data_IF_817552689408
#
_entry.id   IF_817552689408
#
_cell.length_a   1.000
_cell.length_b   1.000
_cell.length_c   1.000
_cell.angle_alpha   90.00
_cell.angle_beta   90.00
_cell.angle_gamma   90.00
#
_symmetry.space_group_name_H-M   'P 1'
#
loop_
_entity.id
_entity.type
_entity.pdbx_description
1 polymer ?
#
# COMPACT_ATOMS: atom_id res chain seq x y z
N UNK A 1 -22.69 3.67 22.41
CA UNK A 1 -21.50 3.29 21.44
C UNK A 1 -21.13 4.03 20.07
N UNK A 2 -20.15 4.75 19.99
CA UNK A 2 -20.05 4.98 18.42
C UNK A 2 -20.27 3.66 16.98
N UNK A 3 -20.93 3.59 16.33
CA UNK A 3 -21.17 2.98 15.14
C UNK A 3 -19.66 2.96 14.73
N UNK A 4 -19.08 1.27 14.51
CA UNK A 4 -17.74 0.99 13.97
C UNK A 4 -17.88 1.86 12.06
N UNK A 5 -16.82 2.17 11.34
CA UNK A 5 -16.93 2.73 10.36
C UNK A 5 -15.86 1.93 9.02
N UNK A 6 -15.10 0.79 9.41
CA UNK A 6 -13.79 0.02 8.78
C UNK A 6 -13.76 -1.21 9.68
N UNK A 7 -13.42 -2.27 8.83
CA UNK A 7 -12.78 -2.97 9.91
C UNK A 7 -11.15 -2.88 9.39
N UNK A 8 -10.39 -2.97 10.25
CA UNK A 8 -8.79 -2.88 9.79
C UNK A 8 -7.86 -4.21 10.07
N UNK A 9 -7.54 -5.12 8.97
CA UNK A 9 -6.62 -5.74 8.97
C UNK A 9 -5.11 -5.77 8.99
N UNK A 10 -4.56 -6.30 10.21
CA UNK A 10 -3.10 -5.68 10.01
C UNK A 10 -2.37 -7.43 9.99
N UNK A 11 -1.59 -7.78 9.41
CA UNK A 11 -0.63 -8.75 9.46
C UNK A 11 -0.89 -10.22 8.71
N UNK A 12 -1.91 -10.25 7.66
CA UNK A 12 -1.47 -11.55 6.79
C UNK A 12 -0.37 -12.11 6.40
N UNK A 13 0.59 -11.32 5.95
CA UNK A 13 2.13 -12.27 5.70
C UNK A 13 1.94 -13.21 5.43
N UNK A 14 1.58 -13.66 4.36
CA UNK A 14 1.01 -14.44 3.16
C UNK A 14 2.12 -15.52 2.93
N UNK A 15 2.42 -16.54 3.47
CA UNK A 15 3.62 -17.69 3.04
C UNK A 15 2.57 -19.24 2.92
N UNK A 16 3.30 -19.78 3.10
CA UNK A 16 3.39 -21.16 2.29
C UNK A 16 2.30 -22.22 3.56
N UNK A 17 2.85 -21.69 4.50
CA UNK A 17 2.13 -22.13 6.17
C UNK A 17 1.12 -21.65 6.65
N UNK A 18 0.43 -20.79 5.51
CA UNK A 18 -0.51 -20.19 5.96
C UNK A 18 -1.83 -20.38 4.96
N UNK A 19 -1.83 -20.85 3.60
CA UNK A 19 -2.40 -20.53 2.78
C UNK A 19 -3.74 -20.72 3.12
N UNK A 20 -4.40 -21.64 4.18
CA UNK A 20 -6.08 -22.01 4.14
C UNK A 20 -6.41 -21.04 5.37
N UNK A 21 -5.15 -20.47 5.85
CA UNK A 21 -5.62 -19.44 7.58
C UNK A 21 -5.98 -18.32 6.95
N UNK A 22 -5.37 -17.39 6.09
CA UNK A 22 -5.57 -16.19 5.38
C UNK A 22 -6.93 -15.96 5.22
N UNK A 23 -7.11 -16.54 3.74
CA UNK A 23 -8.44 -16.79 3.08
C UNK A 23 -9.58 -16.87 4.53
N UNK A 24 -9.68 -18.15 5.38
CA UNK A 24 -10.74 -18.10 6.82
C UNK A 24 -10.52 -16.61 6.97
N UNK A 25 -9.50 -16.18 7.58
CA UNK A 25 -9.75 -14.94 8.16
C UNK A 25 -9.58 -13.78 7.64
N UNK A 26 -10.07 -13.49 6.27
CA UNK A 26 -10.99 -12.72 5.57
C UNK A 26 -12.15 -12.49 5.20
N UNK A 27 -12.64 -13.90 5.17
CA UNK A 27 -14.15 -14.34 5.36
C UNK A 27 -14.73 -13.83 6.31
N UNK A 28 -13.85 -13.91 7.54
CA UNK A 28 -14.88 -13.49 9.03
C UNK A 28 -14.66 -12.16 8.96
N UNK A 29 -13.69 -11.18 8.89
CA UNK A 29 -13.58 -9.92 8.46
C UNK A 29 -14.53 -9.27 7.48
N UNK A 30 -15.24 -10.05 6.59
CA UNK A 30 -16.39 -10.02 5.60
C UNK A 30 -17.74 -9.97 6.61
N UNK A 31 -18.01 -10.90 7.03
CA UNK A 31 -18.78 -11.59 7.98
C UNK A 31 -19.23 -10.01 8.97
N UNK A 32 -17.94 -10.04 9.52
CA UNK A 32 -17.75 -8.97 10.47
C UNK A 32 -18.29 -7.77 10.02
N UNK A 33 -17.52 -7.44 8.94
CA UNK A 33 -18.25 -5.92 7.99
C UNK A 33 -19.60 -6.01 7.96
N UNK A 34 -19.92 -7.08 7.20
CA UNK A 34 -21.97 -7.28 6.83
C UNK A 34 -22.29 -6.82 7.67
N UNK A 35 -22.19 -7.71 9.21
CA UNK A 35 -22.78 -7.89 10.21
C UNK A 35 -23.12 -6.32 10.99
N UNK A 36 -22.19 -5.41 10.83
CA UNK A 36 -21.78 -4.09 11.18
C UNK A 36 -22.35 -3.30 10.03
N UNK A 37 -22.74 -3.65 8.79
CA UNK A 37 -23.00 -2.56 7.74
C UNK A 37 -21.94 -2.01 7.31
N UNK A 38 -20.97 -2.20 7.30
CA UNK A 38 -19.63 -1.85 6.63
C UNK A 38 -18.62 -2.45 5.50
N UNK A 39 -18.57 -1.64 4.51
CA UNK A 39 -18.00 -1.82 2.64
C UNK A 39 -16.81 -1.58 2.59
N UNK A 40 -16.54 -1.06 4.01
CA UNK A 40 -14.46 -0.52 3.51
C UNK A 40 -13.64 -1.79 4.67
N UNK A 41 -13.01 -2.73 3.98
CA UNK A 41 -11.57 -3.26 4.89
C UNK A 41 -10.20 -2.42 4.65
N UNK A 42 -9.63 -1.89 5.47
CA UNK A 42 -8.26 -1.10 5.69
C UNK A 42 -6.77 -2.19 5.88
N UNK A 43 -6.15 -2.94 5.03
CA UNK A 43 -5.03 -3.56 4.94
C UNK A 43 -3.84 -2.67 5.14
N UNK A 44 -3.60 -2.60 6.75
CA UNK A 44 -2.29 -1.98 7.09
C UNK A 44 -0.93 -3.09 7.45
N UNK A 45 -0.20 -2.80 7.07
CA UNK A 45 1.09 -4.24 6.91
C UNK A 45 1.44 -4.95 5.67
N UNK A 46 2.05 -5.88 5.75
CA UNK A 46 2.58 -6.42 4.59
C UNK A 46 1.65 -7.98 4.11
N UNK A 47 1.14 -7.79 3.12
CA UNK A 47 0.68 -8.97 2.68
C UNK A 47 1.19 -10.62 2.74
N UNK A 48 2.65 -9.86 2.18
CA UNK A 48 3.48 -11.31 1.79
C UNK A 48 4.78 -11.40 3.33
N UNK A 49 5.03 -12.26 3.68
CA UNK A 49 6.14 -12.40 4.24
C UNK A 49 7.19 -12.11 3.90
N UNK A 50 7.90 -11.90 2.48
CA UNK A 50 8.88 -11.28 1.83
C UNK A 50 8.56 -10.10 0.80
N UNK A 51 9.45 -9.72 0.59
CA UNK A 51 9.44 -8.40 -0.21
C UNK A 51 10.23 -9.60 -1.83
N UNK A 52 10.20 -10.67 -1.49
CA UNK A 52 10.53 -11.25 -2.93
C UNK A 52 9.77 -12.35 -3.85
N UNK A 53 10.66 -12.78 -4.59
CA UNK A 53 9.43 -13.72 -6.03
C UNK A 53 8.47 -14.24 -5.07
N UNK A 54 7.21 -14.49 -5.15
CA UNK A 54 6.34 -15.57 -3.88
C UNK A 54 6.10 -16.78 -5.10
N UNK A 55 5.69 -17.66 -4.35
CA UNK A 55 5.64 -18.99 -4.96
C UNK A 55 4.06 -18.37 -5.66
N UNK A 56 3.99 -19.48 -6.80
CA UNK A 56 2.61 -19.52 -7.42
C UNK A 56 1.33 -19.65 -6.62
N UNK A 57 1.40 -20.25 -5.28
CA UNK A 57 0.26 -21.26 -4.80
C UNK A 57 0.24 -19.57 -3.61
N UNK A 58 0.85 -18.62 -2.99
CA UNK A 58 1.19 -17.44 -2.35
C UNK A 58 0.42 -16.82 -2.86
N UNK A 59 0.36 -16.76 -4.06
CA UNK A 59 0.09 -15.49 -5.70
C UNK A 59 -1.79 -15.79 -5.30
N UNK A 60 -1.52 -17.12 -5.51
CA UNK A 60 -3.22 -17.45 -6.29
C UNK A 60 -4.13 -17.21 -4.45
N UNK A 61 -3.30 -17.92 -3.59
CA UNK A 61 -4.03 -17.49 -2.20
C UNK A 61 -4.65 -16.15 -1.96
N UNK A 62 -3.03 -15.12 -2.91
CA UNK A 62 -3.96 -13.62 -2.14
C UNK A 62 -5.00 -13.33 -3.48
N UNK A 63 -5.03 -13.57 -4.66
CA UNK A 63 -5.80 -13.62 -5.55
C UNK A 63 -6.88 -14.04 -4.93
N UNK A 64 -7.36 -15.41 -4.27
CA UNK A 64 -8.63 -15.78 -3.28
C UNK A 64 -8.76 -14.69 -2.65
N UNK A 65 -8.16 -14.01 -1.64
CA UNK A 65 -8.64 -12.93 -0.82
C UNK A 65 -9.06 -11.96 -1.11
N UNK A 66 -8.66 -11.24 -2.71
CA UNK A 66 -9.14 -10.42 -3.31
C UNK A 66 -10.33 -10.43 -3.95
N UNK A 67 -10.37 -11.62 -4.43
CA UNK A 67 -11.47 -11.75 -5.38
C UNK A 67 -13.21 -12.16 -4.22
N UNK A 68 -12.82 -12.83 -2.81
CA UNK A 68 -13.95 -12.79 -2.06
C UNK A 68 -13.92 -11.45 -1.31
N UNK A 69 -12.98 -10.58 -1.41
CA UNK A 69 -13.43 -9.05 -1.20
C UNK A 69 -14.15 -8.49 -2.44
N UNK A 70 -14.17 -8.64 -3.36
CA UNK A 70 -14.70 -8.05 -4.14
C UNK A 70 -16.12 -8.62 -4.36
N UNK A 71 -16.40 -10.06 -5.14
CA UNK A 71 -17.37 -10.65 -4.66
C UNK A 71 -18.42 -10.73 -3.76
N UNK A 72 -18.03 -9.82 -2.51
CA UNK A 72 -19.04 -9.58 -1.32
C UNK A 72 -18.90 -7.95 -1.09
N UNK A 73 -18.56 -7.62 -1.94
CA UNK A 73 -19.31 -6.05 -2.21
C UNK A 73 -18.09 -4.85 -1.29
N UNK A 74 -17.10 -5.62 -1.11
CA UNK A 74 -16.32 -4.79 -0.22
C UNK A 74 -15.18 -4.20 -1.00
N UNK A 75 -14.43 -2.99 -0.29
CA UNK A 75 -13.74 -2.47 -0.56
C UNK A 75 -12.90 -1.78 -0.04
N UNK A 76 -11.34 -2.90 -0.83
CA UNK A 76 -9.83 -3.08 -0.05
C UNK A 76 -9.00 -1.90 -0.15
N UNK A 77 -9.00 -1.08 1.40
CA UNK A 77 -7.80 -0.05 1.09
C UNK A 77 -6.56 -0.39 1.26
N UNK A 78 -5.40 -0.25 0.88
CA UNK A 78 -4.49 -0.98 1.30
C UNK A 78 -2.96 0.12 1.39
N UNK A 79 -1.76 0.00 2.46
CA UNK A 79 -1.07 0.89 1.89
C UNK A 79 0.38 -0.05 1.90
N UNK A 80 0.32 -1.04 1.13
CA UNK A 80 1.29 -1.82 1.01
C UNK A 80 2.04 -1.73 0.03
N UNK A 81 3.46 -0.96 -0.31
CA UNK A 81 4.65 -0.77 -1.16
C UNK A 81 3.77 0.17 -2.05
N UNK A 82 3.31 0.97 -1.43
CA UNK A 82 2.55 2.15 -1.92
C UNK A 82 4.07 3.19 -2.06
N UNK A 83 5.06 3.27 -1.61
CA UNK A 83 6.13 4.09 -1.71
C UNK A 83 6.57 3.70 -2.95
N UNK A 84 6.95 2.79 -3.04
CA UNK A 84 7.35 1.66 -4.41
C UNK A 84 6.71 2.34 -5.72
N UNK A 85 5.79 2.08 -5.47
CA UNK A 85 4.37 2.68 -6.63
C UNK A 85 4.58 3.61 -7.39
N UNK A 86 4.76 4.79 -5.88
CA UNK A 86 4.31 6.29 -6.59
C UNK A 86 6.31 6.72 -6.98
N UNK A 87 7.02 5.94 -6.53
CA UNK A 87 8.22 6.19 -7.11
C UNK A 87 8.70 5.75 -8.06
N UNK A 88 8.81 4.47 -8.49
CA UNK A 88 8.62 4.13 -9.54
C UNK A 88 7.68 5.29 -10.84
N UNK A 89 6.17 5.68 -10.65
CA UNK A 89 5.53 6.31 -10.99
C UNK A 89 6.49 7.57 -11.43
N UNK A 90 6.76 7.73 -10.55
CA UNK A 90 7.44 9.08 -10.54
C UNK A 90 8.96 9.14 -11.60
N UNK A 91 9.47 8.43 -11.35
CA UNK A 91 10.56 7.59 -12.80
C UNK A 91 9.54 6.98 -13.84
N UNK A 92 8.34 6.91 -14.37
CA UNK A 92 8.15 6.58 -15.11
C UNK A 92 7.62 7.95 -16.29
N UNK A 93 6.47 9.07 -15.33
CA UNK A 93 5.96 10.55 -15.36
C UNK A 93 7.52 10.99 -15.88
N UNK A 94 8.98 11.28 -15.26
CA UNK A 94 9.75 12.13 -15.51
C UNK A 94 10.07 11.92 -16.99
N UNK A 95 10.24 10.64 -17.57
CA UNK A 95 10.86 10.01 -18.63
C UNK A 95 9.80 10.63 -19.76
N UNK A 96 8.60 10.72 -19.60
CA UNK A 96 7.67 10.80 -20.09
C UNK A 96 7.75 12.43 -20.83
N UNK A 97 8.13 12.95 -19.84
CA UNK A 97 7.83 14.83 -19.53
C UNK A 97 6.47 15.06 -18.78
N UNK A 98 6.12 14.01 -18.34
CA UNK A 98 4.69 14.63 -17.78
C UNK A 98 5.16 15.12 -16.28
N UNK A 99 5.13 16.18 -16.34
CA UNK A 99 5.83 17.10 -15.24
C UNK A 99 4.97 16.87 -14.01
N UNK A 100 3.67 16.97 -14.49
CA UNK A 100 2.39 17.29 -13.74
C UNK A 100 2.31 16.00 -12.28
N UNK A 101 2.12 14.74 -13.13
CA UNK A 101 2.08 13.48 -12.70
C UNK A 101 3.16 12.88 -11.86
N UNK A 102 4.44 13.27 -12.33
CA UNK A 102 5.87 13.34 -11.49
C UNK A 102 6.02 14.08 -10.24
N UNK A 103 5.25 15.54 -10.36
CA UNK A 103 5.75 15.82 -8.82
C UNK A 103 3.99 15.27 -8.32
N UNK A 104 3.38 15.33 -8.63
CA UNK A 104 1.96 14.34 -7.69
C UNK A 104 2.69 12.76 -6.88
N UNK A 105 3.25 12.31 -8.11
CA UNK A 105 4.38 10.98 -7.54
C UNK A 105 4.96 11.29 -6.26
N UNK A 106 6.03 12.10 -6.68
CA UNK A 106 6.62 12.38 -5.35
C UNK A 106 6.29 12.60 -4.24
N UNK A 107 5.44 13.85 -4.28
CA UNK A 107 4.42 14.11 -3.14
C UNK A 107 3.78 12.84 -2.56
N UNK A 108 3.60 12.50 -3.51
CA UNK A 108 2.63 10.81 -2.42
C UNK A 108 3.91 9.91 -2.03
N UNK A 109 4.59 9.94 -2.82
CA UNK A 109 5.71 9.00 -2.13
C UNK A 109 6.37 9.56 -0.71
N UNK A 110 6.54 10.52 -0.80
CA UNK A 110 6.71 11.52 0.59
C UNK A 110 6.01 11.02 1.71
N UNK A 111 4.32 11.50 1.54
CA UNK A 111 3.32 11.56 2.52
C UNK A 111 3.41 10.09 2.71
N UNK A 112 3.72 8.97 2.14
CA UNK A 112 3.46 7.61 2.47
C UNK A 112 4.63 7.29 3.19
N UNK A 113 5.51 7.55 2.91
CA UNK A 113 7.27 7.68 3.69
C UNK A 113 7.40 7.68 5.17
N UNK A 114 6.63 8.90 5.20
CA UNK A 114 6.37 9.61 6.52
C UNK A 114 5.27 9.50 7.29
N UNK A 115 3.66 8.94 6.70
CA UNK A 115 2.84 7.67 7.40
C UNK A 115 3.41 6.75 8.03
N UNK A 116 4.17 5.91 6.96
CA UNK A 116 4.89 4.76 7.59
C UNK A 116 5.83 4.87 8.66
N UNK A 117 6.44 6.04 8.73
CA UNK A 117 7.35 6.58 10.24
C UNK A 117 8.67 5.13 9.94
N UNK A 118 8.88 4.64 9.28
CA UNK A 118 10.41 3.70 8.67
C UNK A 118 11.36 4.57 8.76
N UNK A 119 12.30 4.97 9.43
CA UNK A 119 13.67 5.52 9.22
C UNK A 119 14.18 5.19 8.30
N UNK A 120 14.40 3.93 8.05
CA UNK A 120 15.59 3.19 6.91
C UNK A 120 14.76 3.50 5.45
N UNK A 121 13.38 2.98 5.20
CA UNK A 121 12.55 3.61 4.06
C UNK A 121 13.01 4.99 3.62
N UNK A 122 12.63 6.14 4.58
CA UNK A 122 12.86 7.44 4.53
C UNK A 122 14.02 7.55 3.59
N UNK A 123 15.52 7.15 4.36
CA UNK A 123 16.58 7.35 4.09
C UNK A 123 16.94 6.42 2.72
N UNK A 124 16.76 5.11 2.11
CA UNK A 124 16.84 4.81 1.21
C UNK A 124 16.40 5.59 -0.08
N UNK A 125 14.90 5.69 0.46
CA UNK A 125 13.82 6.86 -0.49
C UNK A 125 14.33 7.87 -1.24
N UNK A 126 15.09 8.44 0.22
CA UNK A 126 15.35 9.85 0.01
C UNK A 126 16.82 10.00 -1.08
N UNK A 127 17.28 8.93 -0.83
CA UNK A 127 18.94 9.03 -2.03
C UNK A 127 18.63 8.33 -3.39
N UNK A 128 17.75 7.71 -3.39
CA UNK A 128 17.23 7.40 -4.60
C UNK A 128 16.40 8.19 -5.27
N UNK A 129 16.07 9.19 -4.80
CA UNK A 129 15.37 10.27 -5.43
C UNK A 129 15.85 11.19 -5.87
N UNK A 130 17.04 11.60 -4.74
CA UNK A 130 17.56 12.89 -5.24
C UNK A 130 18.82 12.63 -6.05
N UNK A 131 19.20 10.99 -6.17
CA UNK A 131 20.14 10.97 -7.40
C UNK A 131 19.10 10.94 -8.51
N UNK A 132 18.43 10.03 -8.49
CA UNK A 132 17.17 10.01 -9.83
C UNK A 132 16.95 10.98 -10.82
N UNK A 133 16.44 11.96 -10.12
CA UNK A 133 15.84 13.34 -10.46
C UNK A 133 16.91 14.36 -10.22
N UNK A 134 17.93 14.63 -9.63
CA UNK A 134 19.41 15.27 -9.16
C UNK A 134 18.77 16.60 -8.48
N UNK A 135 17.39 16.19 -7.42
CA UNK A 135 16.91 17.19 -6.67
C UNK A 135 17.28 16.98 -5.18
N UNK A 136 16.94 18.11 -4.37
CA UNK A 136 17.21 17.49 -2.88
C UNK A 136 15.06 17.44 -2.78
N UNK A 137 15.23 15.97 -1.91
CA UNK A 137 13.73 15.80 -2.04
C UNK A 137 12.87 16.44 -1.17
N UNK A 138 13.90 16.75 -0.03
CA UNK A 138 13.13 17.52 1.51
C UNK A 138 12.49 18.83 0.56
N UNK A 139 13.41 19.52 0.09
CA UNK A 139 12.94 21.16 -0.29
C UNK A 139 12.02 21.36 -1.18
N UNK A 140 12.40 20.12 -2.63
CA UNK A 140 11.24 20.03 -3.25
C UNK A 140 9.85 19.90 -2.53
N UNK A 141 9.70 18.97 -1.71
CA UNK A 141 8.26 18.90 -1.08
C UNK A 141 8.01 20.16 -0.49
N UNK A 142 8.87 21.14 0.13
CA UNK A 142 8.51 22.01 0.66
C UNK A 142 8.13 23.29 0.02
N UNK A 143 8.69 23.39 -1.08
CA UNK A 143 8.62 24.62 -2.04
C UNK A 143 7.10 23.94 -2.59
N UNK A 144 6.29 23.13 -2.83
CA UNK A 144 4.97 22.30 -2.96
C UNK A 144 3.99 22.73 -1.94
N UNK A 145 4.19 22.71 -0.49
CA UNK A 145 3.47 22.93 0.19
C UNK A 145 3.22 24.64 0.27
N UNK A 146 4.40 25.76 -0.02
CA UNK A 146 4.63 26.82 0.16
C UNK A 146 3.52 27.59 -0.99
N UNK A 147 3.68 26.99 -2.17
CA UNK A 147 2.61 27.47 -3.53
C UNK A 147 1.16 27.19 -3.32
#
# INVERSE_FOLDING_TARGET
MKKPITIISNDWHLAESNLEVIPGLVLQEIELAKRLEITTLVGLGDFFQERKAQKEAVLNTFKKCLDLIHENGMKLKNFYLLEYFYYFGALAYYRIGDIENYQNSLLKCFVTLHLEGNEHKIQKFTGMINSDFNINFSDFVIEHYQS
#
